data_IF_799034536423
#
_entry.id   IF_799034536423
#
_cell.length_a   1.000
_cell.length_b   1.000
_cell.length_c   1.000
_cell.angle_alpha   90.00
_cell.angle_beta   90.00
_cell.angle_gamma   90.00
#
_symmetry.space_group_name_H-M   'P 1'
#
loop_
_entity.id
_entity.type
_entity.pdbx_description
1 polymer ?
#
# COMPACT_ATOMS: atom_id res chain seq x y z
N UNK A 1 1.70 34.18 -52.05
CA UNK A 1 0.81 32.62 -51.64
C UNK A 1 1.04 32.39 -50.72
N UNK A 2 -0.12 32.29 -49.46
CA UNK A 2 -0.26 32.35 -48.23
C UNK A 2 -1.67 31.58 -48.39
N UNK A 3 -2.01 30.39 -47.96
CA UNK A 3 -3.42 30.05 -47.93
C UNK A 3 -3.38 29.34 -46.22
N UNK A 4 -3.98 30.05 -45.37
CA UNK A 4 -4.67 29.32 -43.97
C UNK A 4 -6.12 29.29 -44.52
N UNK A 5 -6.01 27.82 -44.82
CA UNK A 5 -7.41 27.70 -44.44
C UNK A 5 -8.62 27.74 -43.32
N UNK A 6 -9.42 28.63 -43.04
CA UNK A 6 -10.58 29.13 -42.24
C UNK A 6 -11.51 27.13 -42.16
N UNK A 7 -10.95 26.63 -41.15
CA UNK A 7 -12.11 25.49 -40.94
C UNK A 7 -12.99 26.01 -40.19
N UNK A 8 -14.08 26.11 -40.01
CA UNK A 8 -15.40 26.29 -39.99
C UNK A 8 -15.92 24.89 -38.74
N UNK A 9 -16.29 25.07 -37.58
CA UNK A 9 -17.30 23.94 -36.56
C UNK A 9 -18.31 23.74 -37.38
N UNK A 10 -18.66 22.26 -37.75
CA UNK A 10 -19.50 21.57 -38.08
C UNK A 10 -19.70 21.05 -36.44
N UNK A 11 -20.87 21.51 -36.00
CA UNK A 11 -21.41 21.68 -35.14
C UNK A 11 -22.07 20.03 -35.09
N UNK A 12 -21.39 18.88 -34.44
CA UNK A 12 -22.01 17.50 -35.05
C UNK A 12 -23.04 17.44 -33.61
N UNK A 13 -24.00 17.52 -33.86
CA UNK A 13 -25.32 16.93 -33.01
C UNK A 13 -25.40 15.88 -33.03
N UNK A 14 -24.80 15.44 -31.74
CA UNK A 14 -24.64 13.74 -31.15
C UNK A 14 -25.86 13.30 -31.18
N UNK A 15 -26.34 12.22 -31.62
CA UNK A 15 -27.35 11.31 -31.40
C UNK A 15 -27.66 11.43 -29.62
N UNK A 16 -28.87 11.49 -29.26
CA UNK A 16 -29.50 11.13 -27.69
C UNK A 16 -29.09 9.62 -27.86
N UNK A 17 -27.57 9.13 -26.71
CA UNK A 17 -27.47 8.39 -25.95
C UNK A 17 -28.40 8.42 -24.83
N UNK A 18 -29.49 7.73 -25.28
CA UNK A 18 -30.22 7.35 -23.67
C UNK A 18 -28.94 6.98 -22.37
N UNK A 19 -29.79 7.69 -21.32
CA UNK A 19 -29.19 7.08 -19.77
C UNK A 19 -29.63 5.65 -20.20
N UNK A 20 -28.81 4.45 -20.53
CA UNK A 20 -29.38 3.41 -20.44
C UNK A 20 -28.72 3.55 -18.96
N UNK A 21 -29.94 3.05 -17.96
CA UNK A 21 -30.20 2.86 -16.46
C UNK A 21 -29.04 1.61 -16.20
N UNK A 22 -27.55 1.42 -15.71
CA UNK A 22 -26.85 1.06 -15.72
C UNK A 22 -26.98 0.21 -14.33
N UNK A 23 -28.19 -0.76 -14.08
CA UNK A 23 -27.87 -1.68 -13.12
C UNK A 23 -26.59 -1.66 -12.61
N UNK A 24 -26.08 -1.38 -11.68
CA UNK A 24 -25.16 -2.14 -10.92
C UNK A 24 -24.48 -3.90 -10.80
N UNK A 25 -23.94 -4.37 -10.94
CA UNK A 25 -23.86 -6.02 -11.49
C UNK A 25 -23.98 -5.91 -9.03
N UNK A 26 -24.89 -6.72 -8.74
CA UNK A 26 -25.24 -6.84 -7.39
C UNK A 26 -24.51 -7.89 -7.01
N UNK A 27 -24.18 -9.05 -5.98
CA UNK A 27 -24.04 -10.22 -5.68
C UNK A 27 -24.99 -10.90 -4.26
N UNK A 28 -25.34 -11.73 -4.37
CA UNK A 28 -26.00 -12.23 -3.33
C UNK A 28 -25.17 -12.20 -2.05
N UNK A 29 -25.49 -11.10 -0.80
CA UNK A 29 -24.89 -11.66 0.80
C UNK A 29 -25.55 -12.55 1.47
N UNK A 30 -27.38 -12.92 1.35
CA UNK A 30 -27.60 -13.35 2.13
C UNK A 30 -28.57 -14.29 1.50
N UNK A 31 -29.78 -14.72 1.83
CA UNK A 31 -30.76 -15.41 1.03
C UNK A 31 -32.01 -14.42 0.63
N UNK A 32 -32.14 -13.14 0.88
CA UNK A 32 -32.70 -12.40 0.58
C UNK A 32 -31.89 -10.56 0.26
N UNK A 33 -30.50 -10.74 0.72
CA UNK A 33 -30.08 -9.66 0.40
C UNK A 33 -28.87 -9.60 -0.59
N UNK A 34 -28.51 -8.59 -1.12
CA UNK A 34 -28.00 -8.19 -2.59
C UNK A 34 -26.66 -7.18 -1.85
N UNK A 35 -25.44 -7.16 -2.17
CA UNK A 35 -24.70 -6.49 -2.06
C UNK A 35 -24.11 -6.00 -3.62
N UNK A 36 -23.24 -4.64 -3.36
CA UNK A 36 -22.53 -4.40 -4.21
C UNK A 36 -21.34 -4.74 -4.15
N UNK A 37 -20.32 -5.47 -4.90
CA UNK A 37 -19.28 -5.65 -4.33
C UNK A 37 -17.69 -5.17 -4.38
N UNK A 38 -18.31 -3.93 -4.22
CA UNK A 38 -16.90 -2.97 -3.81
C UNK A 38 -17.67 -1.80 -2.97
N UNK A 39 -16.53 -1.33 -2.00
CA UNK A 39 -16.58 -0.04 -1.35
C UNK A 39 -16.80 1.12 -1.86
N UNK A 40 -17.08 2.72 -1.42
CA UNK A 40 -17.10 4.34 -1.71
C UNK A 40 -16.79 4.92 -1.17
N UNK A 41 -16.27 5.89 -0.74
CA UNK A 41 -15.74 6.43 0.33
C UNK A 41 -17.12 7.90 0.00
N UNK A 42 -17.90 7.47 -1.36
CA UNK A 42 -18.91 8.76 -1.01
C UNK A 42 -20.47 7.78 -1.20
N UNK A 43 -21.49 7.80 -0.65
CA UNK A 43 -22.58 7.36 -1.43
C UNK A 43 -23.01 7.50 -2.85
N UNK A 44 -22.32 6.81 -3.55
CA UNK A 44 -21.88 6.86 -4.90
C UNK A 44 -21.30 5.65 -5.34
N UNK A 45 -21.79 5.04 -6.79
CA UNK A 45 -21.22 4.23 -7.12
C UNK A 45 -19.86 4.44 -8.23
N UNK A 46 -19.39 5.68 -8.61
CA UNK A 46 -18.74 6.28 -9.56
C UNK A 46 -17.61 6.87 -8.93
N UNK A 47 -17.17 6.66 -7.32
CA UNK A 47 -15.90 6.56 -6.82
C UNK A 47 -16.03 5.03 -6.21
N UNK A 48 -15.77 3.69 -7.13
CA UNK A 48 -15.77 2.70 -6.02
C UNK A 48 -14.13 2.40 -5.60
N UNK A 49 -13.89 1.97 -4.84
CA UNK A 49 -12.49 1.95 -3.93
C UNK A 49 -12.34 0.08 -4.39
N UNK A 50 -11.96 -0.51 -2.87
CA UNK A 50 -11.99 -2.04 -3.03
C UNK A 50 -12.89 -2.66 -3.08
N UNK A 51 -12.59 -3.96 -3.55
CA UNK A 51 -13.81 -4.86 -3.76
C UNK A 51 -14.16 -5.64 -2.11
N UNK A 52 -15.46 -6.23 -2.44
CA UNK A 52 -15.12 -7.16 -0.84
C UNK A 52 -14.99 -8.05 -1.51
N UNK A 53 -13.88 -8.68 -0.21
CA UNK A 53 -13.49 -9.93 -1.13
C UNK A 53 -13.59 -11.11 -0.12
N UNK A 54 -13.96 -10.69 1.36
CA UNK A 54 -14.56 -12.35 1.98
C UNK A 54 -16.31 -11.72 2.89
N UNK A 55 -17.06 -12.56 2.29
CA UNK A 55 -18.36 -13.18 2.90
C UNK A 55 -18.63 -13.94 3.70
N UNK A 56 -19.12 -13.76 5.22
CA UNK A 56 -19.04 -14.58 6.11
C UNK A 56 -20.65 -14.82 6.33
N UNK A 57 -21.63 -15.42 6.15
CA UNK A 57 -23.31 -16.25 6.55
C UNK A 57 -23.11 -16.42 7.77
N UNK A 58 -23.73 -16.33 8.15
CA UNK A 58 -23.91 -16.31 9.66
C UNK A 58 -24.40 -14.77 11.07
N UNK A 59 -24.28 -15.39 11.88
CA UNK A 59 -24.49 -14.20 12.62
C UNK A 59 -23.30 -13.37 13.15
N UNK A 60 -23.37 -12.14 12.60
CA UNK A 60 -22.33 -11.10 12.68
C UNK A 60 -21.45 -10.62 14.27
N UNK A 61 -21.85 -10.65 15.00
CA UNK A 61 -21.53 -10.82 16.50
C UNK A 61 -20.67 -12.21 16.58
N UNK A 62 -20.82 -13.46 15.94
CA UNK A 62 -20.39 -14.41 16.44
C UNK A 62 -19.04 -14.12 15.40
N UNK A 63 -19.20 -13.66 14.17
CA UNK A 63 -17.87 -13.13 13.16
C UNK A 63 -17.27 -12.30 13.88
N UNK A 64 -17.75 -11.00 14.84
CA UNK A 64 -17.24 -10.23 15.18
C UNK A 64 -16.14 -10.84 16.22
N UNK A 65 -17.03 -11.84 17.39
CA UNK A 65 -16.31 -12.33 18.81
C UNK A 65 -15.38 -13.32 17.96
N UNK A 66 -15.50 -14.24 16.91
CA UNK A 66 -14.22 -14.87 16.64
C UNK A 66 -13.15 -14.30 15.82
N UNK A 67 -13.12 -13.06 14.93
CA UNK A 67 -12.35 -12.56 14.43
C UNK A 67 -11.38 -11.92 15.94
N UNK A 68 -11.95 -11.73 16.79
CA UNK A 68 -11.33 -10.57 17.89
C UNK A 68 -10.88 -11.93 18.94
N UNK A 69 -11.56 -12.42 19.53
CA UNK A 69 -11.14 -13.78 20.49
C UNK A 69 -11.05 -15.11 20.04
N UNK A 70 -11.05 -15.25 19.10
CA UNK A 70 -10.60 -16.80 18.65
C UNK A 70 -9.95 -17.13 17.22
N UNK A 71 -9.11 -16.37 16.65
CA UNK A 71 -8.74 -16.14 15.79
C UNK A 71 -7.12 -16.66 16.35
N UNK A 72 -6.71 -16.95 15.11
CA UNK A 72 -5.27 -17.23 15.75
C UNK A 72 -3.68 -16.09 15.64
N UNK A 73 -5.07 -14.92 14.40
CA UNK A 73 -4.10 -13.80 14.58
C UNK A 73 -4.42 -12.39 16.00
N UNK A 74 -3.60 -11.51 15.72
CA UNK A 74 -3.37 -10.57 16.87
C UNK A 74 -4.90 -9.59 16.56
N UNK A 75 -5.71 -9.54 16.17
CA UNK A 75 -6.92 -8.67 16.00
C UNK A 75 -7.34 -7.69 16.69
N UNK A 76 -6.85 -6.43 16.49
CA UNK A 76 -7.28 -5.34 17.93
C UNK A 76 -8.15 -4.40 17.05
N UNK A 77 -9.14 -3.59 17.37
CA UNK A 77 -9.73 -2.94 17.13
C UNK A 77 -8.79 -1.41 16.50
N UNK A 78 -9.64 -0.49 15.26
CA UNK A 78 -8.72 0.20 15.04
C UNK A 78 -9.18 1.70 15.61
N UNK A 79 -8.39 2.14 16.61
CA UNK A 79 -8.41 2.81 16.88
C UNK A 79 -8.71 4.50 16.41
N UNK A 80 -9.75 5.54 16.61
CA UNK A 80 -9.93 6.99 15.58
C UNK A 80 -8.83 7.66 14.93
N UNK A 81 -7.80 7.10 15.71
CA UNK A 81 -6.34 8.25 15.56
C UNK A 81 -5.74 7.17 14.36
N UNK A 82 -5.62 5.82 13.97
CA UNK A 82 -5.29 4.80 13.38
C UNK A 82 -6.42 4.41 12.21
N UNK A 83 -7.42 4.80 12.06
CA UNK A 83 -8.34 5.09 11.05
C UNK A 83 -8.02 5.28 9.74
N UNK A 84 -8.11 4.45 8.68
CA UNK A 84 -7.38 4.26 7.46
C UNK A 84 -7.61 5.72 6.68
N UNK A 85 -6.49 6.72 6.81
CA UNK A 85 -6.48 8.30 5.65
C UNK A 85 -5.35 7.44 4.15
N UNK A 86 -5.84 6.04 4.04
CA UNK A 86 -4.82 5.67 2.96
C UNK A 86 -6.07 6.28 1.61
N UNK A 87 -5.11 6.67 0.44
CA UNK A 87 -5.30 6.58 -0.87
C UNK A 87 -5.78 5.33 -1.34
N UNK A 88 -7.09 4.61 -0.68
CA UNK A 88 -7.18 3.90 -2.11
C UNK A 88 -7.45 3.86 -3.08
N UNK A 89 -6.53 3.51 -4.22
CA UNK A 89 -6.30 4.36 -5.62
C UNK A 89 -7.66 4.40 -6.04
N UNK A 90 -8.25 5.49 -6.39
CA UNK A 90 -9.86 5.65 -7.54
C UNK A 90 -9.16 5.09 -8.29
N UNK A 91 -10.05 4.39 -9.15
CA UNK A 91 -9.38 3.62 -10.44
C UNK A 91 -9.34 5.56 -11.51
N UNK A 92 -8.22 5.31 -12.03
CA UNK A 92 -7.76 6.59 -12.82
C UNK A 92 -8.72 6.26 -13.94
N UNK A 93 -10.01 7.00 -14.52
CA UNK A 93 -10.76 7.34 -15.36
C UNK A 93 -9.67 7.94 -15.90
N UNK A 94 -9.03 7.86 -17.03
CA UNK A 94 -8.23 9.20 -18.13
C UNK A 94 -9.54 9.76 -18.64
N UNK A 95 -9.92 10.70 -17.76
CA UNK A 95 -10.93 11.34 -18.38
C UNK A 95 -11.27 13.31 -17.43
N UNK A 96 -11.04 13.78 -18.19
CA UNK A 96 -11.00 15.57 -18.20
C UNK A 96 -11.76 15.98 -17.42
N UNK A 97 -12.15 15.20 -16.21
CA UNK A 97 -13.44 15.79 -14.88
C UNK A 97 -12.76 15.90 -13.82
N UNK A 98 -11.59 16.88 -13.46
CA UNK A 98 -11.39 17.03 -12.10
C UNK A 98 -12.35 17.44 -11.29
N UNK A 99 -13.11 16.44 -10.83
CA UNK A 99 -14.06 16.67 -9.70
C UNK A 99 -13.47 16.64 -7.88
N UNK A 100 -13.42 18.40 -7.84
CA UNK A 100 -12.84 18.13 -6.22
C UNK A 100 -13.85 17.99 -5.14
N UNK A 101 -13.82 16.51 -5.05
CA UNK A 101 -14.49 16.21 -3.88
C UNK A 101 -13.28 16.27 -2.29
N UNK A 102 -14.46 16.54 -1.15
CA UNK A 102 -13.91 16.68 0.17
C UNK A 102 -13.24 15.13 0.22
N UNK A 103 -11.60 15.60 0.48
CA UNK A 103 -11.55 14.38 1.36
C UNK A 103 -11.49 13.52 2.73
N UNK A 104 -12.75 13.21 2.28
CA UNK A 104 -13.04 12.71 3.59
C UNK A 104 -12.68 11.23 3.67
N UNK A 105 -11.34 11.01 4.26
CA UNK A 105 -10.53 9.86 4.04
C UNK A 105 -10.86 8.45 4.43
N UNK A 106 -11.42 8.43 5.58
CA UNK A 106 -11.72 7.55 6.75
C UNK A 106 -13.39 6.28 6.41
N UNK A 107 -14.18 6.90 5.76
CA UNK A 107 -15.30 6.57 6.33
C UNK A 107 -15.32 5.89 4.77
N UNK A 108 -15.75 4.52 4.17
CA UNK A 108 -15.81 3.82 3.24
C UNK A 108 -17.62 3.07 3.58
N UNK A 109 -18.56 3.12 2.28
CA UNK A 109 -19.82 2.82 2.69
C UNK A 109 -19.88 1.33 1.21
N UNK A 110 -21.38 0.72 1.67
CA UNK A 110 -21.14 -0.36 1.15
C UNK A 110 -22.74 -0.51 0.80
N UNK A 111 -23.18 -0.93 -0.59
CA UNK A 111 -24.43 -0.40 -0.81
C UNK A 111 -24.73 -1.64 -0.69
N UNK A 112 -26.01 -2.31 0.15
CA UNK A 112 -27.01 -3.21 0.12
C UNK A 112 -28.07 -3.01 -0.17
N UNK A 113 -28.75 -4.31 -1.10
CA UNK A 113 -30.76 -4.33 -0.84
C UNK A 113 -31.33 -5.42 -0.37
N UNK A 114 -32.51 -5.01 0.70
CA UNK A 114 -33.09 -6.32 1.19
C UNK A 114 -34.38 -6.41 0.35
N UNK A 115 -34.78 -7.96 0.79
CA UNK A 115 -36.28 -8.03 0.28
C UNK A 115 -35.82 -8.74 -1.45
N UNK A 116 -34.96 -9.02 -1.79
CA UNK A 116 -34.58 -9.11 -3.37
C UNK A 116 -34.84 -7.58 -4.41
N UNK A 117 -35.41 -6.59 -3.85
CA UNK A 117 -35.60 -5.61 -4.01
C UNK A 117 -34.49 -5.10 -4.83
N UNK A 118 -33.56 -4.72 -5.98
CA UNK A 118 -32.54 -4.13 -6.60
C UNK A 118 -32.74 -2.54 -6.56
N UNK A 119 -34.08 -1.84 -6.24
CA UNK A 119 -33.77 -0.57 -6.55
C UNK A 119 -34.27 -0.15 -5.38
N UNK A 120 -34.19 -0.92 -3.75
CA UNK A 120 -34.70 -0.44 -2.75
C UNK A 120 -33.66 -0.13 -1.72
N UNK A 121 -32.17 -0.39 -2.47
CA UNK A 121 -30.70 -0.61 -1.54
C UNK A 121 -30.46 0.80 -1.32
N UNK A 122 -29.65 0.14 0.19
CA UNK A 122 -29.13 1.43 1.42
C UNK A 122 -27.34 1.82 1.34
N UNK A 123 -27.40 2.86 1.11
CA UNK A 123 -25.83 2.76 1.76
C UNK A 123 -25.49 2.60 3.38
N UNK A 124 -24.50 1.84 3.56
CA UNK A 124 -24.08 1.63 5.18
C UNK A 124 -22.89 1.49 4.95
N UNK A 125 -22.90 1.95 6.24
CA UNK A 125 -21.55 2.30 6.97
C UNK A 125 -20.62 1.13 7.42
N UNK A 126 -19.28 1.12 7.45
CA UNK A 126 -19.06 0.06 8.39
C UNK A 126 -19.31 -0.07 9.95
N UNK A 127 -19.58 -1.26 10.15
CA UNK A 127 -19.60 -1.37 11.76
C UNK A 127 -18.74 -1.73 12.51
N UNK A 128 -17.71 -2.30 12.38
CA UNK A 128 -16.26 -2.31 12.65
C UNK A 128 -15.44 -2.22 11.90
N UNK A 129 -13.96 -1.93 12.39
CA UNK A 129 -12.32 -2.05 11.86
C UNK A 129 -11.62 -2.27 12.80
N UNK A 130 -10.58 -3.84 11.96
CA UNK A 130 -9.89 -4.63 12.83
C UNK A 130 -8.64 -4.43 12.39
N UNK A 131 -7.23 -4.43 12.72
CA UNK A 131 -6.11 -4.78 12.19
C UNK A 131 -4.91 -6.04 13.27
N UNK A 132 -4.44 -6.26 12.42
CA UNK A 132 -3.51 -7.50 13.13
C UNK A 132 -1.86 -6.83 12.22
N UNK A 133 -0.79 -6.36 13.17
CA UNK A 133 0.17 -5.96 12.49
C UNK A 133 0.38 -4.35 13.31
N UNK A 134 2.03 -3.98 12.67
CA UNK A 134 2.48 -2.96 13.37
C UNK A 134 1.78 -1.24 12.83
N UNK A 135 1.43 -0.74 12.88
CA UNK A 135 1.06 0.71 12.44
C UNK A 135 2.06 1.47 11.55
N UNK A 136 3.66 1.72 12.59
CA UNK A 136 4.67 2.27 11.39
C UNK A 136 5.20 0.72 10.56
N UNK A 137 5.25 -0.19 10.53
CA UNK A 137 5.03 -0.86 9.73
C UNK A 137 4.50 -1.71 8.92
N UNK A 138 3.84 -2.68 8.77
CA UNK A 138 3.12 -3.38 8.10
C UNK A 138 1.82 -4.27 8.76
N UNK A 139 0.48 -4.46 8.20
CA UNK A 139 -0.70 -4.81 8.88
C UNK A 139 -1.76 -5.15 7.93
N UNK A 140 -2.01 -6.63 8.54
CA UNK A 140 -3.73 -6.11 7.92
C UNK A 140 -4.73 -5.52 8.61
N UNK A 141 -5.65 -5.42 7.30
CA UNK A 141 -7.38 -4.48 8.14
C UNK A 141 -7.99 -4.77 7.11
N UNK A 142 -8.99 -4.72 8.22
CA UNK A 142 -10.57 -5.20 7.73
C UNK A 142 -11.49 -3.97 8.40
N UNK A 143 -12.34 -3.82 6.98
CA UNK A 143 -13.41 -3.27 6.98
C UNK A 143 -14.72 -4.07 6.96
N UNK A 144 -15.43 -4.12 7.99
CA UNK A 144 -16.79 -5.25 8.35
C UNK A 144 -18.35 -4.52 8.38
N UNK A 145 -18.97 -4.89 7.73
CA UNK A 145 -20.46 -4.37 7.12
C UNK A 145 -21.14 -5.64 7.28
N UNK A 146 -22.07 -5.00 7.90
CA UNK A 146 -23.22 -5.96 8.54
C UNK A 146 -24.69 -5.96 7.71
N UNK A 147 -25.09 -6.99 7.58
CA UNK A 147 -26.48 -7.19 6.91
C UNK A 147 -27.96 -5.49 7.79
N UNK A 148 -28.28 -5.14 6.69
CA UNK A 148 -28.78 -3.85 7.14
C UNK A 148 -30.03 -4.56 7.57
N UNK A 149 -30.64 -5.76 7.11
CA UNK A 149 -31.85 -6.84 7.79
C UNK A 149 -31.57 -7.13 8.91
N UNK A 150 -32.28 -6.93 10.46
CA UNK A 150 -32.00 -8.01 11.26
C UNK A 150 -32.79 -9.06 10.87
N UNK A 151 -33.71 -9.98 9.86
CA UNK A 151 -33.82 -11.05 10.04
C UNK A 151 -32.79 -11.72 8.40
N UNK A 152 -31.67 -11.28 8.13
CA UNK A 152 -30.78 -11.76 7.32
C UNK A 152 -29.46 -11.63 7.71
N UNK A 153 -28.92 -12.74 8.10
CA UNK A 153 -27.57 -12.51 9.00
C UNK A 153 -26.18 -12.57 8.17
N UNK A 154 -25.67 -11.88 7.62
CA UNK A 154 -24.28 -11.96 6.84
C UNK A 154 -23.64 -10.69 7.37
N UNK A 155 -22.14 -10.74 7.64
CA UNK A 155 -20.91 -9.63 7.72
C UNK A 155 -20.27 -9.57 5.86
N UNK A 156 -20.11 -8.79 5.49
CA UNK A 156 -19.00 -8.15 4.40
C UNK A 156 -17.83 -7.74 4.72
N UNK A 157 -16.63 -8.33 4.25
CA UNK A 157 -15.70 -7.75 4.55
C UNK A 157 -14.81 -7.33 3.12
N UNK A 158 -14.59 -5.87 3.36
CA UNK A 158 -12.87 -5.63 2.93
C UNK A 158 -11.86 -5.87 3.81
N UNK A 159 -11.03 -7.21 3.42
CA UNK A 159 -9.59 -7.30 3.87
C UNK A 159 -8.44 -6.63 2.76
N UNK A 160 -7.68 -6.01 3.17
CA UNK A 160 -6.62 -5.21 2.79
C UNK A 160 -5.12 -5.26 3.67
N UNK A 161 -4.02 -5.53 2.79
CA UNK A 161 -3.07 -5.78 3.32
C UNK A 161 -2.13 -4.36 3.03
N UNK A 162 -1.61 -3.80 4.14
CA UNK A 162 -0.94 -2.27 4.14
C UNK A 162 -0.07 -1.97 4.85
N UNK A 163 1.17 -1.09 4.56
CA UNK A 163 2.48 -0.76 5.03
C UNK A 163 2.39 0.30 4.93
N UNK A 164 3.04 1.11 6.46
CA UNK A 164 3.64 2.62 6.34
C UNK A 164 4.48 2.72 5.54
N UNK A 165 4.13 4.23 4.87
CA UNK A 165 5.22 4.49 3.30
C UNK A 165 5.73 5.88 4.14
N UNK A 166 7.15 5.51 4.74
CA UNK A 166 7.80 7.31 4.93
C UNK A 166 7.88 8.13 4.29
N UNK A 167 7.27 8.31 2.75
CA UNK A 167 7.17 9.44 2.17
C UNK A 167 6.26 10.07 2.18
N UNK A 168 4.98 9.43 2.00
CA UNK A 168 3.79 9.22 1.80
C UNK A 168 3.11 10.43 3.40
N UNK A 169 3.82 9.70 4.50
CA UNK A 169 3.31 9.57 5.83
C UNK A 169 2.18 9.35 6.00
N UNK A 170 1.48 8.26 5.40
CA UNK A 170 0.84 7.52 5.35
C UNK A 170 0.66 6.07 5.01
N UNK A 171 -0.47 5.48 5.23
CA UNK A 171 -0.73 3.62 5.11
C UNK A 171 -1.05 3.64 3.67
N UNK A 172 -0.14 2.87 2.78
CA UNK A 172 -0.49 2.62 1.64
C UNK A 172 -0.41 1.03 1.27
N UNK A 173 -2.02 0.65 0.45
CA UNK A 173 -1.97 -0.67 0.28
C UNK A 173 -1.53 -1.26 -0.46
N UNK A 174 -1.08 -2.17 -0.51
CA UNK A 174 -0.12 -3.01 -1.29
C UNK A 174 -0.97 -4.61 -1.47
N UNK A 175 -2.13 -5.16 -1.19
CA UNK A 175 -2.39 -6.38 -1.29
C UNK A 175 -4.09 -6.54 -0.57
N UNK A 176 -4.53 -6.94 -1.25
CA UNK A 176 -6.02 -7.49 -1.21
C UNK A 176 -5.99 -9.00 -1.13
N UNK A 177 -5.72 -9.67 -1.89
CA UNK A 177 -5.26 -11.08 -2.30
C UNK A 177 -5.13 -11.37 -0.86
N UNK A 178 -3.47 -11.28 -0.62
CA UNK A 178 -3.02 -11.32 0.60
C UNK A 178 -3.49 -11.92 1.76
N UNK A 179 -4.41 -10.21 2.39
CA UNK A 179 -5.39 -10.08 3.33
C UNK A 179 -6.39 -11.10 3.39
N UNK A 180 -7.44 -11.30 2.41
CA UNK A 180 -8.23 -12.30 2.13
C UNK A 180 -7.90 -13.68 2.28
N UNK A 181 -6.75 -14.10 1.65
CA UNK A 181 -6.39 -15.51 2.37
C UNK A 181 -5.62 -15.65 3.75
N UNK A 182 -5.26 -14.41 4.06
CA UNK A 182 -4.96 -14.13 5.99
C UNK A 182 -6.77 -14.36 6.66
N UNK A 183 -7.24 -13.81 6.35
CA UNK A 183 -8.78 -14.28 6.89
C UNK A 183 -9.59 -15.00 6.48
N UNK A 184 -9.20 -15.93 5.21
CA UNK A 184 -9.26 -17.23 5.02
C UNK A 184 -9.17 -18.40 6.29
N UNK A 185 -7.69 -18.08 6.13
CA UNK A 185 -7.19 -19.12 7.46
C UNK A 185 -7.51 -18.80 8.83
N UNK A 186 -8.24 -17.63 8.96
CA UNK A 186 -8.48 -17.44 10.31
C UNK A 186 -10.02 -18.25 10.32
N UNK A 187 -10.67 -18.94 9.42
CA UNK A 187 -12.03 -19.68 9.55
C UNK A 187 -11.90 -21.25 9.19
N UNK A 188 -10.28 -21.41 8.33
CA UNK A 188 -10.35 -22.76 7.97
C UNK A 188 -10.13 -23.64 9.28
N UNK A 189 -10.83 -24.66 9.25
CA UNK A 189 -10.58 -25.90 10.36
C UNK A 189 -11.01 -25.53 11.58
N UNK A 190 -11.66 -24.84 11.67
CA UNK A 190 -12.53 -24.67 12.80
C UNK A 190 -13.89 -24.69 13.23
N UNK A 191 -14.44 -25.65 14.36
CA UNK A 191 -15.47 -26.66 14.42
C UNK A 191 -16.92 -25.95 14.25
N UNK A 192 -17.18 -24.52 14.69
CA UNK A 192 -18.55 -23.65 14.22
C UNK A 192 -18.12 -23.49 12.56
N UNK A 193 -17.63 -23.67 11.98
CA UNK A 193 -17.59 -22.92 10.30
C UNK A 193 -17.88 -24.68 9.75
N UNK A 194 -18.77 -24.32 9.09
CA UNK A 194 -19.42 -25.45 8.11
C UNK A 194 -18.18 -25.59 6.73
N UNK A 195 -18.23 -24.64 6.33
CA UNK A 195 -17.35 -24.46 5.15
C UNK A 195 -16.57 -23.35 4.55
N UNK A 196 -15.41 -23.53 3.70
CA UNK A 196 -14.64 -21.76 3.64
C UNK A 196 -14.76 -22.50 1.70
N UNK A 197 -15.29 -21.70 1.13
CA UNK A 197 -15.55 -22.25 -0.42
C UNK A 197 -14.54 -20.42 -0.84
N UNK A 198 -14.29 -20.50 -2.18
CA UNK A 198 -13.91 -19.46 -3.17
C UNK A 198 -15.43 -19.45 -4.24
N UNK A 199 -15.82 -18.00 -4.16
CA UNK A 199 -16.78 -17.88 -5.57
C UNK A 199 -16.04 -16.98 -6.58
N UNK A 200 -16.60 -17.18 -7.58
CA UNK A 200 -15.57 -15.89 -8.58
C UNK A 200 -16.18 -14.98 -9.13
N UNK A 201 -16.33 -13.94 -8.36
CA UNK A 201 -17.61 -12.46 -8.69
C UNK A 201 -17.32 -11.32 -9.91
N UNK A 202 -16.20 -11.76 -10.48
CA UNK A 202 -15.65 -10.48 -11.11
C UNK A 202 -15.17 -9.33 -10.81
N UNK A 203 -15.20 -9.31 -9.53
CA UNK A 203 -14.68 -8.10 -8.84
C UNK A 203 -13.24 -7.48 -9.05
N UNK A 204 -12.97 -8.13 -9.95
CA UNK A 204 -11.31 -7.83 -10.36
C UNK A 204 -10.56 -6.74 -10.43
N UNK A 205 -11.51 -5.36 -10.34
CA UNK A 205 -11.01 -3.66 -10.36
C UNK A 205 -10.36 -3.58 -9.41
N UNK A 206 -9.26 -3.28 -9.56
CA UNK A 206 -8.59 -2.50 -8.27
C UNK A 206 -7.55 -3.38 -7.11
N UNK A 207 -6.35 -2.35 -7.56
CA UNK A 207 -5.36 -3.17 -6.45
C UNK A 207 -4.67 -4.83 -7.39
N UNK A 208 -4.60 -5.33 -6.61
CA UNK A 208 -4.30 -6.89 -6.81
C UNK A 208 -5.47 -8.16 -6.74
N UNK A 209 -7.03 -7.49 -6.52
CA UNK A 209 -8.21 -8.70 -6.64
C UNK A 209 -7.73 -9.11 -7.92
N UNK A 210 -8.18 -11.06 -7.58
CA UNK A 210 -8.19 -11.60 -8.73
C UNK A 210 -9.62 -12.13 -8.75
N UNK A 211 -10.89 -11.39 -8.54
CA UNK A 211 -12.17 -11.65 -9.06
C UNK A 211 -12.39 -12.90 -8.13
N UNK A 212 -12.17 -13.21 -7.52
CA UNK A 212 -12.55 -14.63 -5.98
C UNK A 212 -13.19 -13.62 -4.64
N UNK A 213 -14.16 -14.43 -4.47
CA UNK A 213 -14.52 -13.65 -2.89
C UNK A 213 -14.81 -14.93 -1.92
N UNK A 214 -13.99 -14.80 -1.01
CA UNK A 214 -14.11 -16.19 0.43
C UNK A 214 -15.23 -16.03 0.94
N UNK A 215 -16.65 -17.25 0.73
CA UNK A 215 -17.32 -17.23 1.88
C UNK A 215 -17.44 -18.21 2.41
N UNK A 216 -17.49 -17.68 3.90
CA UNK A 216 -17.67 -18.76 5.08
C UNK A 216 -19.29 -19.42 5.74
N UNK A 217 -19.49 -20.10 6.04
CA UNK A 217 -20.79 -20.30 6.29
C UNK A 217 -20.73 -20.64 7.95
N UNK A 218 -21.14 -20.15 8.75
CA UNK A 218 -21.43 -20.29 10.19
C UNK A 218 -23.10 -21.55 10.19
N UNK A 219 -22.60 -22.94 10.49
CA UNK A 219 -23.68 -23.61 10.85
C UNK A 219 -23.42 -24.97 11.55
N UNK A 220 -23.87 -25.63 12.55
CA UNK A 220 -22.77 -26.30 13.21
C UNK A 220 -22.89 -27.81 12.27
N UNK A 221 -21.65 -28.55 12.44
CA UNK A 221 -21.54 -30.33 11.50
C UNK A 221 -20.00 -30.46 12.09
N UNK A 222 -19.83 -31.51 13.12
CA UNK A 222 -18.35 -31.47 13.49
C UNK A 222 -17.44 -32.36 12.55
N UNK A 223 -16.78 -32.03 12.12
CA UNK A 223 -15.61 -32.26 11.00
C UNK A 223 -14.51 -33.73 11.75
N UNK A 224 -14.13 -34.82 11.41
CA UNK A 224 -13.13 -35.88 11.44
C UNK A 224 -11.89 -35.33 11.25
N UNK A 225 -11.11 -35.71 12.27
CA UNK A 225 -9.50 -35.99 12.82
C UNK A 225 -8.58 -35.62 12.25
N UNK A 226 -7.16 -34.77 12.22
CA UNK A 226 -5.82 -35.06 11.87
C UNK A 226 -5.30 -34.85 10.65
N UNK A 227 -4.33 -33.83 10.90
CA UNK A 227 -2.91 -33.95 9.77
C UNK A 227 -1.86 -33.63 10.60
N UNK A 228 -0.68 -34.36 11.10
CA UNK A 228 0.74 -33.90 11.32
C UNK A 228 1.39 -32.98 10.50
N UNK A 229 2.26 -32.28 10.62
CA UNK A 229 3.79 -32.34 10.18
C UNK A 229 4.65 -32.01 11.07
N UNK A 230 5.57 -33.42 11.18
CA UNK A 230 6.50 -33.14 11.79
C UNK A 230 7.88 -32.17 10.69
N UNK A 231 8.69 -31.28 11.08
CA UNK A 231 9.44 -30.37 9.94
C UNK A 231 10.50 -30.83 9.40
N UNK A 232 10.93 -30.14 8.83
CA UNK A 232 12.77 -30.30 8.79
C UNK A 232 13.22 -28.88 8.21
N UNK A 233 14.48 -28.41 8.81
CA UNK A 233 15.73 -27.90 8.53
C UNK A 233 16.13 -29.02 7.84
N UNK A 234 16.68 -27.94 6.08
CA UNK A 234 18.38 -27.37 6.49
C UNK A 234 18.42 -26.50 5.49
N UNK A 235 19.62 -25.29 5.52
CA UNK A 235 20.16 -25.00 5.88
C UNK A 235 21.42 -24.70 4.25
N UNK A 236 21.96 -23.55 4.95
CA UNK A 236 23.52 -22.95 4.52
C UNK A 236 23.91 -22.17 2.67
N UNK A 237 23.65 -21.28 3.38
CA UNK A 237 25.14 -20.73 1.94
C UNK A 237 25.31 -21.23 0.42
N UNK A 238 25.02 -20.02 -0.35
CA UNK A 238 25.97 -20.18 -1.48
C UNK A 238 26.50 -18.91 -1.89
N UNK A 239 28.00 -18.24 -1.19
CA UNK A 239 28.39 -17.57 -1.76
C UNK A 239 29.20 -17.91 -2.83
N UNK A 240 29.04 -17.09 -4.08
CA UNK A 240 29.40 -17.09 -5.33
C UNK A 240 31.18 -16.57 -5.32
N UNK A 241 31.79 -17.32 -5.65
CA UNK A 241 33.34 -16.97 -6.04
C UNK A 241 33.75 -16.59 -7.43
N UNK A 242 33.92 -15.60 -7.65
CA UNK A 242 34.21 -14.84 -8.94
C UNK A 242 35.64 -14.65 -8.91
N UNK A 243 36.38 -15.82 -9.50
CA UNK A 243 37.82 -15.37 -9.69
C UNK A 243 37.93 -14.97 -11.40
N UNK A 244 38.66 -13.80 -11.20
CA UNK A 244 39.27 -13.09 -12.49
C UNK A 244 40.15 -12.10 -12.13
N UNK A 245 41.47 -12.28 -12.27
CA UNK A 245 42.93 -11.05 -11.83
C UNK A 245 42.75 -10.63 -13.18
N UNK A 246 42.98 -8.79 -13.34
CA UNK A 246 43.04 -7.95 -14.29
C UNK A 246 43.74 -6.84 -13.19
N UNK A 247 44.57 -6.76 -13.68
CA UNK A 247 45.81 -5.57 -13.16
C UNK A 247 44.91 -4.12 -13.13
N UNK A 248 44.07 -4.18 -12.63
CA UNK A 248 43.29 -2.87 -12.48
C UNK A 248 42.89 -2.49 -10.88
N UNK A 249 42.97 -3.66 -10.08
CA UNK A 249 42.59 -3.99 -8.41
C UNK A 249 43.41 -2.80 -7.63
N UNK A 250 44.22 -2.34 -8.26
CA UNK A 250 45.12 -1.35 -6.98
C UNK A 250 44.54 -0.50 -7.03
N UNK A 251 43.70 0.94 -8.20
CA UNK A 251 43.03 1.80 -7.82
C UNK A 251 41.89 1.80 -7.61
N UNK A 252 41.14 0.70 -7.72
CA UNK A 252 39.67 0.28 -7.47
C UNK A 252 39.85 -0.06 -6.07
N UNK A 253 40.95 -0.72 -5.30
CA UNK A 253 40.29 -1.14 -4.03
C UNK A 253 40.17 -0.06 -2.74
N UNK A 254 40.69 0.73 -3.11
CA UNK A 254 40.68 2.13 -1.94
C UNK A 254 39.59 3.26 -2.11
N UNK A 255 38.92 2.90 -3.31
CA UNK A 255 37.32 3.87 -3.86
C UNK A 255 36.37 2.89 -3.42
N UNK A 256 36.44 1.69 -3.54
CA UNK A 256 35.15 0.57 -3.16
C UNK A 256 34.66 0.79 -1.83
N UNK A 257 35.89 0.74 -0.49
CA UNK A 257 35.16 0.64 0.74
C UNK A 257 34.32 2.53 0.85
N UNK A 258 34.63 3.35 -0.06
CA UNK A 258 33.42 5.01 0.60
C UNK A 258 32.96 4.96 -0.37
N UNK A 259 32.12 4.33 -1.32
CA UNK A 259 31.54 4.28 -2.08
C UNK A 259 30.16 2.91 -1.44
N UNK A 260 30.90 2.01 -0.87
CA UNK A 260 30.16 1.20 0.27
C UNK A 260 29.37 1.77 1.83
N UNK A 261 30.55 3.31 2.16
CA UNK A 261 29.85 3.32 3.37
C UNK A 261 28.88 4.37 2.85
N UNK A 262 29.01 5.20 1.63
CA UNK A 262 27.64 6.30 1.08
C UNK A 262 26.93 4.93 1.50
N UNK A 263 26.39 4.03 0.17
CA UNK A 263 25.32 3.04 0.37
C UNK A 263 24.65 2.80 1.52
N UNK A 264 25.85 1.93 2.14
CA UNK A 264 25.25 1.73 3.33
C UNK A 264 24.82 2.51 4.20
N UNK A 265 25.33 3.85 4.41
CA UNK A 265 24.75 4.94 5.56
C UNK A 265 23.36 5.26 5.14
N UNK A 266 22.88 5.33 3.81
CA UNK A 266 21.63 5.34 3.04
C UNK A 266 21.14 4.07 3.80
N UNK A 267 21.45 3.06 3.53
CA UNK A 267 20.81 1.62 4.09
C UNK A 267 20.23 1.83 5.53
N UNK A 268 21.12 1.73 6.12
CA UNK A 268 22.07 2.07 7.95
C UNK A 268 20.39 3.09 8.19
N UNK A 269 20.24 4.34 7.73
CA UNK A 269 20.09 5.56 7.95
C UNK A 269 18.37 5.21 8.02
N UNK A 270 17.82 4.76 6.84
CA UNK A 270 16.35 4.21 6.54
C UNK A 270 16.04 3.15 7.05
N UNK A 271 16.93 2.40 7.84
CA UNK A 271 16.28 0.90 8.77
C UNK A 271 16.40 1.23 9.86
N UNK A 272 17.19 2.41 10.57
CA UNK A 272 16.60 2.89 11.56
C UNK A 272 15.98 3.38 12.28
N UNK A 273 15.08 4.37 10.53
CA UNK A 273 13.99 4.98 11.38
C UNK A 273 12.68 3.77 11.38
N UNK A 274 12.92 3.08 10.10
CA UNK A 274 11.83 1.60 10.17
C UNK A 274 11.60 1.26 11.53
N UNK A 275 12.79 0.64 11.10
CA UNK A 275 13.03 -0.24 13.31
C UNK A 275 12.74 0.20 14.28
N UNK A 276 13.30 1.59 14.54
CA UNK A 276 13.74 2.55 15.30
C UNK A 276 12.13 2.66 15.91
N UNK A 277 11.37 3.56 14.69
CA UNK A 277 10.32 3.54 15.03
C UNK A 277 9.23 2.81 15.39
N UNK A 278 9.19 1.27 14.96
CA UNK A 278 8.35 0.42 15.43
C UNK A 278 8.58 -0.15 16.94
N UNK A 279 10.01 0.06 16.94
CA UNK A 279 10.32 -0.67 18.32
C UNK A 279 10.15 0.38 19.43
N UNK A 280 9.94 1.91 18.72
CA UNK A 280 9.21 2.88 19.74
C UNK A 280 7.56 2.92 19.92
N UNK A 281 7.46 2.64 18.66
CA UNK A 281 5.80 1.56 19.17
C UNK A 281 5.39 1.11 19.88
N UNK A 282 5.82 -0.26 20.13
CA UNK A 282 5.72 -1.86 19.89
C UNK A 282 6.20 -1.62 21.84
N UNK A 283 6.97 -0.50 22.42
CA UNK A 283 7.06 0.08 23.64
C UNK A 283 6.19 0.92 24.39
N UNK A 284 5.70 1.57 23.47
CA UNK A 284 5.00 3.17 24.05
C UNK A 284 3.40 2.65 23.24
N UNK A 285 2.76 1.61 23.90
CA UNK A 285 1.07 1.46 23.97
C UNK A 285 0.15 2.69 24.06
N UNK A 286 0.90 3.53 24.47
CA UNK A 286 -0.59 5.07 24.69
C UNK A 286 0.49 6.02 24.12
N UNK A 287 0.70 5.99 22.88
CA UNK A 287 1.64 7.15 22.41
C UNK A 287 0.92 7.15 20.96
N UNK A 288 0.42 8.26 20.17
CA UNK A 288 -0.40 8.03 18.92
C UNK A 288 0.78 7.92 17.99
N UNK A 289 0.49 6.79 17.11
CA UNK A 289 1.76 6.60 16.35
C UNK A 289 2.19 7.74 15.46
N UNK A 290 1.14 8.88 15.59
CA UNK A 290 1.44 9.72 14.33
C UNK A 290 2.70 10.74 14.91
N UNK A 291 2.65 10.96 16.14
CA UNK A 291 4.06 12.04 16.80
C UNK A 291 5.46 11.12 17.19
N UNK A 292 5.27 9.62 16.82
CA UNK A 292 6.44 8.45 16.78
C UNK A 292 6.74 8.92 15.12
N UNK A 293 6.20 8.89 14.21
CA UNK A 293 6.22 8.97 12.86
C UNK A 293 6.90 10.61 12.71
N UNK A 294 6.27 11.61 13.19
CA UNK A 294 6.83 13.15 13.29
C UNK A 294 8.18 13.00 13.76
N UNK A 295 8.59 12.53 14.98
CA UNK A 295 9.80 12.76 15.18
C UNK A 295 11.23 11.81 14.75
N UNK A 296 10.57 10.68 13.63
CA UNK A 296 11.34 10.24 12.97
C UNK A 296 11.69 10.50 11.69
N UNK A 297 10.84 11.42 11.09
CA UNK A 297 10.99 12.04 9.81
C UNK A 297 11.42 12.75 9.73
N UNK A 298 12.34 13.98 10.13
CA UNK A 298 13.45 14.73 10.40
C UNK A 298 14.68 13.85 9.75
N UNK A 299 14.86 12.60 10.56
CA UNK A 299 16.16 11.50 9.97
C UNK A 299 16.15 11.16 9.00
N UNK A 300 14.57 10.99 7.93
CA UNK A 300 14.89 11.05 6.53
C UNK A 300 14.96 12.02 5.73
N UNK A 301 14.05 13.12 6.48
CA UNK A 301 13.95 14.26 5.02
C UNK A 301 15.01 14.90 5.30
N UNK A 302 15.90 14.84 6.56
CA UNK A 302 17.41 15.88 6.24
C UNK A 302 18.30 15.17 6.17
N UNK A 303 18.27 13.49 6.88
CA UNK A 303 19.40 13.13 7.44
C UNK A 303 20.51 12.41 6.21
N UNK A 304 18.78 11.92 5.02
CA UNK A 304 19.42 11.09 3.76
C UNK A 304 20.36 11.84 2.91
N UNK A 305 19.76 13.13 2.62
CA UNK A 305 20.66 14.24 2.13
C UNK A 305 21.80 14.95 2.60
N UNK A 306 21.85 14.68 3.78
CA UNK A 306 23.23 15.07 5.04
C UNK A 306 24.20 14.18 4.53
N UNK A 307 23.96 12.72 4.93
CA UNK A 307 24.61 11.58 4.83
C UNK A 307 25.01 11.24 3.43
N UNK A 308 24.38 11.57 2.51
CA UNK A 308 25.01 11.58 1.36
C UNK A 308 25.47 12.75 0.51
N UNK A 309 25.17 13.95 1.25
CA UNK A 309 26.35 15.13 1.55
C UNK A 309 28.07 14.75 1.78
N UNK A 310 27.54 14.51 2.77
CA UNK A 310 28.87 14.15 3.63
C UNK A 310 29.89 12.88 3.36
N UNK A 311 29.25 11.86 3.16
CA UNK A 311 30.05 10.34 2.51
C UNK A 311 30.67 10.64 0.68
N UNK A 312 30.23 11.37 0.26
CA UNK A 312 30.14 11.37 -1.11
C UNK A 312 31.40 12.21 -1.34
N UNK A 313 31.92 13.00 -0.83
CA UNK A 313 32.95 13.98 -0.46
C UNK A 313 34.27 13.52 -1.00
N UNK A 314 34.58 12.13 -0.75
CA UNK A 314 35.99 11.59 -1.25
C UNK A 314 35.78 10.85 -2.24
N UNK A 315 34.61 10.86 -3.43
CA UNK A 315 34.38 9.72 -4.59
C UNK A 315 34.52 11.20 -5.48
N UNK A 316 34.76 10.28 -6.90
CA UNK A 316 34.91 10.86 -8.22
C UNK A 316 32.82 11.05 -9.01
N UNK A 317 32.67 11.91 -9.56
CA UNK A 317 31.66 12.23 -10.16
C UNK A 317 30.66 10.64 -10.34
N UNK A 318 30.58 9.86 -11.08
CA UNK A 318 30.12 8.95 -11.50
C UNK A 318 30.01 7.82 -10.47
N UNK A 319 30.94 7.89 -9.53
CA UNK A 319 31.21 6.89 -8.27
C UNK A 319 30.28 7.18 -7.30
N UNK A 320 30.06 8.61 -7.20
CA UNK A 320 29.09 9.50 -5.71
C UNK A 320 28.04 9.02 -6.63
N UNK A 321 27.44 9.25 -8.00
CA UNK A 321 25.93 9.06 -8.68
C UNK A 321 25.32 7.99 -8.01
N UNK A 322 26.40 6.65 -8.19
CA UNK A 322 25.75 6.06 -8.70
C UNK A 322 25.91 5.15 -6.90
N UNK A 323 26.74 5.17 -6.21
CA UNK A 323 26.65 4.93 -4.44
C UNK A 323 25.22 5.29 -3.87
N UNK A 324 24.78 7.02 -4.44
CA UNK A 324 23.63 7.75 -3.53
C UNK A 324 22.76 7.10 -4.06
N UNK A 325 22.51 6.97 -5.59
CA UNK A 325 21.26 6.47 -6.46
C UNK A 325 20.85 4.81 -5.74
N UNK A 326 21.69 4.00 -6.17
CA UNK A 326 21.90 2.78 -6.04
C UNK A 326 21.44 2.22 -4.70
N UNK A 327 22.90 2.81 -3.67
CA UNK A 327 22.31 2.52 -2.19
C UNK A 327 21.13 2.73 -1.79
N UNK A 328 20.42 3.89 -2.22
CA UNK A 328 19.31 4.44 -1.73
C UNK A 328 17.80 3.36 -2.10
N UNK A 329 17.75 3.05 -3.46
CA UNK A 329 17.27 2.52 -4.43
C UNK A 329 17.20 0.92 -3.89
N UNK A 330 18.54 0.58 -3.06
CA UNK A 330 18.26 -0.68 -2.65
C UNK A 330 17.71 -0.41 -1.09
N UNK A 331 18.02 0.52 -0.51
CA UNK A 331 17.46 0.55 0.98
C UNK A 331 15.89 0.18 0.63
N UNK A 332 14.96 0.86 -0.18
CA UNK A 332 13.70 0.77 -0.29
C UNK A 332 13.61 -0.66 -1.37
N UNK A 333 14.36 -1.30 -1.91
CA UNK A 333 14.07 -2.39 -2.12
C UNK A 333 13.95 -3.52 -1.03
N UNK A 334 15.10 -3.52 -0.28
CA UNK A 334 15.43 -4.23 1.23
C UNK A 334 13.68 -4.27 2.09
N UNK A 335 13.64 -2.74 1.73
CA UNK A 335 12.16 -2.47 3.09
C UNK A 335 11.16 -2.81 2.47
N UNK A 336 10.92 -3.14 1.18
CA UNK A 336 9.73 -3.88 0.40
C UNK A 336 9.43 -5.16 0.44
N UNK A 337 10.69 -5.57 0.46
CA UNK A 337 10.86 -6.83 0.83
C UNK A 337 10.83 -7.60 2.51
N UNK A 338 10.98 -6.62 3.40
CA UNK A 338 10.92 -6.99 4.91
C UNK A 338 9.27 -6.66 4.88
N UNK A 339 8.83 -5.50 4.42
CA UNK A 339 7.01 -5.64 4.60
C UNK A 339 6.44 -6.34 3.51
N UNK A 340 6.96 -7.16 2.66
CA UNK A 340 6.46 -8.40 2.04
C UNK A 340 5.62 -7.29 1.15
N UNK A 341 6.05 -6.45 0.38
CA UNK A 341 5.15 -5.73 -0.57
C UNK A 341 5.61 -6.29 -2.07
N UNK A 342 4.78 -7.19 -2.76
CA UNK A 342 4.98 -7.60 -3.95
C UNK A 342 4.49 -6.77 -5.47
N UNK A 343 3.53 -6.08 -5.01
CA UNK A 343 3.26 -4.72 -6.29
C UNK A 343 3.29 -3.77 -5.20
N UNK A 344 3.46 -2.55 -6.69
CA UNK A 344 3.96 -1.73 -6.45
C UNK A 344 3.28 -0.25 -7.43
N UNK A 345 2.29 0.52 -7.03
CA UNK A 345 1.79 1.84 -7.79
C UNK A 345 2.51 2.06 -8.89
N UNK A 346 2.81 2.40 -10.30
CA UNK A 346 3.34 2.68 -10.99
C UNK A 346 3.86 4.22 -10.53
N UNK A 347 2.84 5.04 -10.40
CA UNK A 347 3.51 6.38 -9.16
C UNK A 347 4.36 6.34 -8.07
N UNK A 348 4.16 5.41 -7.16
CA UNK A 348 4.95 5.02 -6.40
C UNK A 348 6.52 4.78 -6.85
N UNK A 349 6.52 3.88 -7.73
CA UNK A 349 8.03 3.92 -8.32
C UNK A 349 8.78 4.68 -8.91
N UNK A 350 7.80 5.25 -9.73
CA UNK A 350 8.13 7.06 -10.33
C UNK A 350 8.70 7.65 -9.37
N UNK A 351 8.38 7.90 -8.15
CA UNK A 351 8.14 9.01 -6.73
C UNK A 351 9.92 8.21 -6.64
N UNK A 352 9.93 6.89 -6.08
CA UNK A 352 11.17 6.67 -5.68
C UNK A 352 12.12 6.54 -6.61
N UNK A 353 12.18 6.25 -8.09
CA UNK A 353 13.39 6.49 -8.87
C UNK A 353 13.71 7.75 -8.76
N UNK A 354 12.73 8.52 -8.61
CA UNK A 354 12.97 10.44 -8.96
C UNK A 354 14.00 10.85 -7.44
N UNK A 355 13.71 10.25 -6.38
CA UNK A 355 14.35 10.19 -4.87
C UNK A 355 15.67 9.74 -4.66
N UNK A 356 15.68 8.74 -5.94
CA UNK A 356 16.68 8.14 -5.80
C UNK A 356 17.80 8.86 -6.76
N UNK A 357 17.33 9.70 -7.58
CA UNK A 357 17.75 10.43 -9.00
C UNK A 357 18.73 11.79 -8.24
N UNK A 358 17.92 12.25 -6.93
CA UNK A 358 17.94 13.46 -6.49
C UNK A 358 19.23 13.51 -5.14
N UNK A 359 18.72 12.40 -4.80
CA UNK A 359 20.72 11.78 -3.68
C UNK A 359 21.66 11.55 -4.73
N UNK A 360 21.28 11.11 -6.00
CA UNK A 360 22.80 10.93 -6.85
C UNK A 360 23.28 12.24 -7.47
N UNK A 361 22.21 13.22 -7.19
CA UNK A 361 22.85 14.66 -7.55
C UNK A 361 23.24 15.34 -6.38
N UNK A 362 22.80 15.16 -5.60
CA UNK A 362 23.25 15.66 -3.97
C UNK A 362 24.51 15.07 -4.39
N UNK A 363 25.04 13.84 -3.79
CA UNK A 363 26.18 13.01 -4.11
C UNK A 363 27.30 13.43 -4.96
N UNK A 364 26.84 13.67 -6.43
CA UNK A 364 27.73 14.46 -7.80
C UNK A 364 28.39 15.81 -7.07
N UNK A 365 27.53 16.67 -6.65
CA UNK A 365 27.63 17.84 -6.31
C UNK A 365 28.58 17.68 -5.07
N UNK A 366 28.90 16.60 -4.11
CA UNK A 366 29.73 17.30 -2.83
C UNK A 366 30.64 16.16 -3.24
N UNK A 367 31.24 15.62 -4.62
CA UNK A 367 31.92 14.23 -5.10
C UNK A 367 33.85 15.53 -5.07
N UNK A 368 34.53 14.67 -4.33
CA UNK A 368 36.31 15.04 -4.88
C UNK A 368 36.21 16.13 -5.95
N UNK A 369 35.98 15.61 -6.97
CA UNK A 369 36.16 16.42 -8.43
C UNK A 369 35.40 17.06 -8.41
N UNK A 370 34.16 17.53 -7.96
CA UNK A 370 33.45 19.04 -7.79
C UNK A 370 34.02 20.18 -6.74
N UNK A 371 34.68 19.79 -5.86
CA UNK A 371 35.45 20.36 -5.16
C UNK A 371 36.84 20.64 -5.28
N UNK A 372 37.07 20.12 -6.07
CA UNK A 372 38.67 20.80 -6.38
C UNK A 372 38.59 21.30 -7.60
N UNK A 373 38.39 21.04 -8.77
CA UNK A 373 37.66 21.82 -10.30
C UNK A 373 36.24 22.10 -10.44
N UNK A 374 35.27 23.17 -10.37
CA UNK A 374 34.34 23.63 -10.32
C UNK A 374 33.83 23.88 -11.54
N UNK A 375 33.98 22.83 -12.85
CA UNK A 375 33.45 23.35 -13.97
C UNK A 375 31.99 23.68 -14.12
N UNK A 376 31.55 23.46 -12.85
CA UNK A 376 29.48 23.44 -12.90
C UNK A 376 29.20 23.40 -12.14
N UNK A 377 28.55 24.12 -11.59
CA UNK A 377 28.65 25.38 -9.95
C UNK A 377 27.16 24.40 -8.88
N UNK A 378 26.12 23.96 -10.15
CA UNK A 378 24.73 23.75 -9.01
C UNK A 378 23.94 22.51 -9.52
N UNK A 379 25.14 21.02 -8.88
CA UNK A 379 24.11 19.85 -9.02
C UNK A 379 23.56 19.82 -7.89
N UNK A 380 24.42 20.38 -6.81
CA UNK A 380 23.97 20.08 -5.08
C UNK A 380 22.81 21.04 -5.05
N UNK A 381 22.51 22.15 -5.51
CA UNK A 381 21.16 22.73 -5.66
C UNK A 381 20.68 21.91 -6.04
N UNK A 382 20.33 21.55 -7.37
CA UNK A 382 19.86 20.85 -8.32
C UNK A 382 19.03 19.63 -7.61
N UNK A 383 19.59 18.77 -7.11
CA UNK A 383 19.64 17.54 -6.33
C UNK A 383 18.73 17.99 -4.68
N UNK A 384 19.24 18.89 -4.32
CA UNK A 384 18.45 19.93 -3.19
C UNK A 384 17.01 19.63 -3.69
N UNK A 385 16.57 20.36 -4.67
CA UNK A 385 15.25 21.13 -5.10
C UNK A 385 14.70 19.75 -5.50
N UNK A 386 15.06 19.25 -6.67
CA UNK A 386 14.56 17.79 -6.63
C UNK A 386 14.19 16.91 -5.44
N UNK A 387 15.25 16.80 -4.72
CA UNK A 387 14.46 16.42 -3.16
C UNK A 387 13.60 16.72 -2.68
N UNK A 388 13.42 18.13 -2.41
CA UNK A 388 12.34 18.80 -1.97
C UNK A 388 11.18 18.51 -2.48
N UNK A 389 11.10 18.65 -4.31
CA UNK A 389 10.26 18.32 -4.64
C UNK A 389 9.69 17.15 -4.16
N UNK A 390 10.00 15.82 -4.38
CA UNK A 390 9.73 14.57 -4.11
C UNK A 390 9.10 14.28 -2.46
N UNK A 391 9.69 14.96 -1.95
CA UNK A 391 9.56 14.98 0.06
C UNK A 391 7.99 15.71 -0.06
N UNK A 392 7.85 16.86 -0.82
CA UNK A 392 6.83 17.47 -0.70
C UNK A 392 5.35 17.50 -1.27
N UNK A 393 5.79 16.99 -2.54
CA UNK A 393 4.45 16.77 -3.64
C UNK A 393 3.42 15.52 -3.07
N UNK A 394 4.13 14.46 -2.40
CA UNK A 394 3.30 13.52 -1.82
C UNK A 394 2.47 14.28 -0.53
N UNK A 395 2.81 14.41 0.10
CA UNK A 395 2.19 15.62 1.20
C UNK A 395 1.48 16.69 1.32
N UNK A 396 1.48 16.81 -0.16
CA UNK A 396 0.56 17.89 -0.64
C UNK A 396 -0.75 17.31 -1.28
N UNK A 397 -0.75 16.15 -1.03
CA UNK A 397 -2.04 15.85 -1.80
C UNK A 397 -2.96 15.01 0.09
N UNK A 398 -2.43 15.40 0.83
CA UNK A 398 -3.18 15.59 2.38
C UNK A 398 -3.98 16.94 2.83
N UNK A 399 -3.63 17.95 1.91
CA UNK A 399 -3.76 19.38 2.00
C UNK A 399 -5.07 19.87 1.12
#
# INVERSE_FOLDING_TARGET
MFVVLALGSVAATSPGDGASDRRQPMVSAGDDSSLWPYTSPTTAFEDRTLAINVLVSGDPAETRRHLEERSDGEWNETAPEEEDVSDAGTDERVGTSTAWGTADGSTRYLYATTDGDPSGGRWIDESYQLHDGDYLGSRHHIRAYESPDPDDEWTAIQAHGEHWDWFRLSHTVDSVERSQQYVEREFMGRHYVTDVTRVHLGNDRGSDADGWVTIVDLDGGDPPFHLAFLGLLPGAMLATRVSSRNPLDALVAARVPRALLLAGSLIALYFFVRFGAIAVETRLHGVDPRFIAGAFYPFLAVGLPVCTYYFARSLDRPTAFAAGSIGFATAILLDYTVLGVTRLPVNVFVHRFSTAIALGFIAVGASHTVRVDPEDHDFVRLGALLWMVTLLVPLLRFL
#
